data_IF_705584131289
#
_entry.id   IF_705584131289
#
_cell.length_a   1.000
_cell.length_b   1.000
_cell.length_c   1.000
_cell.angle_alpha   90.00
_cell.angle_beta   90.00
_cell.angle_gamma   90.00
#
_symmetry.space_group_name_H-M   'P 1'
#
loop_
_entity.id
_entity.type
_entity.pdbx_description
1 polymer ?
#
# COMPACT_ATOMS: atom_id res chain seq x y z
N UNK A 1 -0.31 -4.76 13.77
CA UNK A 1 -0.08 -3.98 15.06
C UNK A 1 1.34 -4.14 15.57
N UNK A 2 2.05 -2.70 15.72
CA UNK A 2 2.92 -2.31 16.13
C UNK A 2 3.21 -2.17 17.76
N UNK A 3 4.42 -2.31 17.97
CA UNK A 3 4.89 -2.46 19.94
C UNK A 3 4.47 -3.34 20.59
N UNK A 4 4.21 -4.60 20.24
CA UNK A 4 3.66 -5.73 20.94
C UNK A 4 4.96 -6.44 21.34
N UNK A 5 5.42 -6.68 22.30
CA UNK A 5 6.73 -7.17 23.07
C UNK A 5 6.78 -8.74 22.10
N UNK A 6 7.70 -9.42 21.86
CA UNK A 6 7.84 -10.40 21.43
C UNK A 6 7.76 -11.46 22.36
N UNK A 7 7.74 -11.23 23.71
CA UNK A 7 7.78 -11.87 25.19
C UNK A 7 6.11 -12.37 25.28
N UNK A 8 5.30 -11.37 24.66
CA UNK A 8 3.90 -11.54 25.10
C UNK A 8 3.25 -12.53 24.35
N UNK A 9 2.63 -13.37 24.84
CA UNK A 9 2.07 -14.93 24.07
C UNK A 9 1.05 -14.37 23.30
N UNK A 10 0.86 -14.83 21.28
CA UNK A 10 -0.18 -14.83 20.79
C UNK A 10 -1.54 -15.00 21.55
N UNK A 11 -1.68 -15.83 22.59
CA UNK A 11 -2.93 -15.97 23.35
C UNK A 11 -3.62 -14.81 23.84
N UNK A 12 -2.73 -14.64 24.67
CA UNK A 12 -3.07 -13.34 25.59
C UNK A 12 -3.34 -11.90 24.73
N UNK A 13 -2.78 -12.15 23.61
CA UNK A 13 -3.01 -10.46 22.69
C UNK A 13 -4.04 -10.82 21.88
N UNK A 14 -4.63 -12.48 21.87
CA UNK A 14 -6.07 -12.81 21.22
C UNK A 14 -6.94 -12.36 22.48
N UNK A 15 -6.76 -12.71 23.26
CA UNK A 15 -7.60 -12.85 24.24
C UNK A 15 -8.40 -10.85 24.87
N UNK A 16 -7.20 -10.02 24.70
CA UNK A 16 -6.96 -9.32 25.03
C UNK A 16 -7.96 -8.10 23.88
N UNK A 17 -7.85 -8.77 22.72
CA UNK A 17 -8.46 -7.82 21.38
C UNK A 17 -9.79 -8.14 21.63
N UNK A 18 -10.23 -9.35 22.02
CA UNK A 18 -11.58 -10.14 21.84
C UNK A 18 -12.33 -9.60 23.08
N UNK A 19 -11.71 -8.86 24.04
CA UNK A 19 -12.15 -8.45 25.50
C UNK A 19 -12.57 -7.08 25.29
N UNK A 20 -12.00 -5.96 24.05
CA UNK A 20 -12.13 -5.08 23.58
C UNK A 20 -13.33 -4.86 22.62
N UNK A 21 -13.98 -6.28 22.34
CA UNK A 21 -14.98 -6.43 21.26
C UNK A 21 -14.51 -6.35 19.78
N UNK A 22 -13.28 -6.60 19.73
CA UNK A 22 -12.93 -7.01 18.05
C UNK A 22 -12.65 -8.10 18.06
N UNK A 23 -13.34 -8.41 16.78
CA UNK A 23 -13.52 -9.34 16.02
C UNK A 23 -12.67 -10.37 15.38
N UNK A 24 -11.93 -10.51 15.99
CA UNK A 24 -10.10 -11.37 15.36
C UNK A 24 -10.83 -12.96 15.25
N UNK A 25 -10.31 -13.31 13.99
CA UNK A 25 -10.34 -14.65 13.80
C UNK A 25 -8.47 -15.42 13.86
N UNK A 26 -7.43 -14.65 13.34
CA UNK A 26 -6.24 -14.80 13.88
C UNK A 26 -5.56 -14.20 13.58
N UNK A 27 -4.12 -13.87 14.90
CA UNK A 27 -3.08 -13.52 15.00
C UNK A 27 -1.91 -14.35 14.48
N UNK A 28 -0.84 -13.86 14.00
CA UNK A 28 0.51 -14.19 13.98
C UNK A 28 1.61 -13.18 14.19
N UNK A 29 2.35 -13.35 14.77
CA UNK A 29 3.73 -12.27 15.14
C UNK A 29 4.27 -12.62 13.73
N UNK A 30 4.71 -12.06 13.54
CA UNK A 30 5.52 -11.46 12.04
C UNK A 30 6.92 -11.74 12.20
N UNK A 31 8.15 -12.27 11.43
CA UNK A 31 8.96 -12.46 11.77
C UNK A 31 10.08 -11.81 10.69
N UNK A 32 11.14 -11.50 11.16
CA UNK A 32 12.41 -11.00 10.42
C UNK A 32 13.11 -12.23 9.32
N UNK A 33 13.92 -11.80 8.79
CA UNK A 33 14.14 -12.41 7.30
C UNK A 33 15.48 -13.71 8.32
N UNK A 34 15.83 -13.96 9.14
CA UNK A 34 16.34 -14.80 9.97
C UNK A 34 15.69 -15.49 10.30
N UNK A 35 14.19 -15.25 10.44
CA UNK A 35 13.26 -16.20 11.43
C UNK A 35 13.05 -15.60 13.18
N UNK A 36 13.44 -14.65 13.21
CA UNK A 36 13.34 -14.02 14.93
C UNK A 36 12.26 -13.25 14.95
N UNK A 37 11.28 -13.49 16.06
CA UNK A 37 10.44 -12.47 16.00
C UNK A 37 10.33 -10.80 16.61
N UNK A 38 9.92 -10.30 15.63
CA UNK A 38 9.56 -8.91 15.76
C UNK A 38 8.32 -8.42 16.83
N UNK A 39 8.63 -7.45 16.95
CA UNK A 39 7.25 -6.56 18.07
C UNK A 39 6.55 -6.11 17.37
N UNK A 40 5.90 -6.96 16.47
CA UNK A 40 4.69 -6.45 15.66
C UNK A 40 4.01 -7.87 15.35
N UNK A 41 2.84 -7.80 15.57
CA UNK A 41 1.64 -9.03 14.97
C UNK A 41 0.86 -8.16 14.11
N UNK A 42 0.59 -9.70 13.33
CA UNK A 42 -0.55 -9.46 12.19
C UNK A 42 -2.01 -10.01 12.85
N UNK A 43 -3.06 -8.89 12.56
CA UNK A 43 -4.26 -9.47 13.26
C UNK A 43 -5.20 -9.41 12.25
N UNK A 44 -5.36 -10.53 11.93
CA UNK A 44 -6.71 -10.67 10.94
C UNK A 44 -8.48 -10.80 11.81
N UNK A 45 -9.04 -9.82 10.94
CA UNK A 45 -10.41 -10.05 11.34
C UNK A 45 -11.77 -11.11 10.95
N UNK A 46 -12.37 -11.48 11.47
CA UNK A 46 -13.58 -12.16 10.38
C UNK A 46 -14.11 -11.72 9.46
N UNK A 47 -14.89 -12.79 8.66
CA UNK A 47 -15.83 -11.76 7.37
C UNK A 47 -16.89 -10.75 8.00
N UNK A 48 -17.34 -10.98 9.33
CA UNK A 48 -18.09 -9.94 9.75
C UNK A 48 -17.47 -8.55 10.22
N UNK A 49 -16.40 -8.50 10.52
CA UNK A 49 -14.97 -7.49 10.46
C UNK A 49 -14.76 -6.76 9.70
N UNK A 50 -15.31 -7.22 8.25
CA UNK A 50 -15.42 -6.45 7.38
C UNK A 50 -15.88 -4.91 7.19
N UNK A 51 -17.14 -4.53 7.98
CA UNK A 51 -17.66 -3.70 7.83
C UNK A 51 -16.54 -2.34 8.34
N UNK A 52 -16.94 -0.79 7.75
CA UNK A 52 -16.01 0.50 7.87
C UNK A 52 -15.91 0.39 9.28
N UNK A 53 -16.66 0.41 9.97
CA UNK A 53 -16.85 0.52 11.68
C UNK A 53 -16.19 -0.55 12.51
N UNK A 54 -16.02 -1.52 12.18
CA UNK A 54 -15.21 -2.51 12.90
C UNK A 54 -13.98 -2.39 12.47
N UNK A 55 -13.61 -2.19 10.89
CA UNK A 55 -12.08 -2.04 10.51
C UNK A 55 -11.88 -0.29 11.18
N UNK A 56 -12.68 0.39 11.44
CA UNK A 56 -12.31 1.78 11.84
C UNK A 56 -11.77 1.69 13.54
N UNK A 57 -12.51 0.66 14.12
CA UNK A 57 -12.45 0.17 15.65
C UNK A 57 -11.14 -0.10 15.52
N UNK A 58 -10.37 -1.31 15.01
CA UNK A 58 -8.94 -1.26 14.83
C UNK A 58 -7.71 -0.54 14.65
N UNK A 59 -7.99 0.45 13.86
CA UNK A 59 -7.14 1.58 13.71
C UNK A 59 -6.48 2.56 14.77
N UNK A 60 -8.23 2.07 15.97
CA UNK A 60 -8.09 3.49 16.81
C UNK A 60 -7.42 2.91 18.47
N UNK A 61 -7.34 1.61 18.38
CA UNK A 61 -6.24 0.51 19.38
C UNK A 61 -5.07 1.74 19.83
N UNK A 62 -4.60 1.97 21.05
CA UNK A 62 -3.51 2.38 21.24
C UNK A 62 -2.91 1.42 22.45
N UNK A 63 -3.64 0.33 23.04
CA UNK A 63 -3.02 -0.52 24.24
C UNK A 63 -3.95 -1.68 23.82
N UNK A 64 -2.98 -2.78 24.39
CA UNK A 64 -3.50 -3.90 24.39
C UNK A 64 -2.33 -5.19 25.44
N UNK A 65 -2.84 -6.07 25.75
CA UNK A 65 -2.06 -6.42 27.10
C UNK A 65 -1.70 -5.52 28.05
N UNK A 66 -2.12 -4.30 28.66
CA UNK A 66 -2.03 -3.85 29.35
C UNK A 66 -0.52 -2.84 29.37
N UNK A 67 0.06 -3.17 27.93
CA UNK A 67 1.12 -2.14 27.65
C UNK A 67 -0.11 -0.84 26.39
N UNK A 68 1.12 -0.22 26.87
CA UNK A 68 0.56 1.79 25.75
C UNK A 68 1.46 1.66 24.47
N UNK A 69 0.85 2.88 23.71
CA UNK A 69 1.95 2.73 22.66
C UNK A 69 2.01 1.98 21.35
N UNK A 70 0.95 0.54 21.39
CA UNK A 70 0.63 0.16 20.83
C UNK A 70 -0.03 0.74 19.19
N UNK A 71 0.24 0.41 17.66
CA UNK A 71 -0.36 0.74 16.98
C UNK A 71 -0.64 0.30 15.45
N UNK A 72 -1.96 0.39 15.61
CA UNK A 72 -2.45 -0.31 14.49
C UNK A 72 -2.51 -0.01 12.92
N UNK A 73 -1.94 -0.62 12.08
CA UNK A 73 -1.84 0.38 10.96
C UNK A 73 -1.94 -1.15 9.77
N UNK A 74 -2.24 -0.51 8.49
CA UNK A 74 -2.34 -1.61 7.50
C UNK A 74 -1.16 -1.91 6.90
N UNK A 75 -1.77 -3.75 6.51
CA UNK A 75 0.04 -4.03 5.81
C UNK A 75 0.34 -3.17 4.62
N UNK A 76 1.54 -2.67 4.60
CA UNK A 76 2.39 -2.39 3.83
C UNK A 76 2.34 -2.81 1.97
N UNK A 77 1.38 -2.36 1.45
CA UNK A 77 1.35 -3.14 0.15
C UNK A 77 2.35 -2.55 -0.77
N UNK A 78 3.35 -3.40 -1.45
CA UNK A 78 3.95 -2.88 -2.07
C UNK A 78 3.07 -1.88 -3.55
N UNK A 79 3.83 -1.23 -3.90
CA UNK A 79 3.67 -0.58 -5.05
C UNK A 79 3.23 -1.28 -6.46
N UNK A 80 4.39 -2.06 -6.65
CA UNK A 80 4.47 -2.42 -7.49
C UNK A 80 4.76 -3.98 -7.92
N UNK A 81 4.56 -5.28 -8.53
CA UNK A 81 4.58 -6.48 -8.48
C UNK A 81 6.09 -6.90 -8.13
N UNK A 82 6.96 -7.50 -7.41
CA UNK A 82 7.78 -8.21 -7.58
C UNK A 82 8.38 -8.29 -8.88
N UNK A 83 9.71 -8.05 -9.50
CA UNK A 83 9.94 -8.86 -10.69
C UNK A 83 10.74 -10.11 -10.07
N UNK A 84 10.82 -11.10 -10.85
CA UNK A 84 11.78 -11.89 -10.87
C UNK A 84 12.64 -12.06 -11.56
N UNK A 85 13.99 -12.67 -10.43
CA UNK A 85 15.51 -12.41 -11.28
C UNK A 85 15.83 -13.73 -11.68
N UNK A 86 14.98 -14.22 -11.87
CA UNK A 86 15.16 -15.80 -13.06
C UNK A 86 15.09 -15.00 -14.13
N UNK A 87 13.64 -14.93 -14.79
CA UNK A 87 13.34 -14.54 -16.41
C UNK A 87 13.35 -12.62 -16.67
N UNK A 88 13.05 -11.78 -15.26
CA UNK A 88 13.44 -10.55 -15.12
C UNK A 88 11.54 -10.10 -15.53
N UNK A 89 10.93 -10.99 -15.89
CA UNK A 89 9.70 -10.40 -15.41
C UNK A 89 8.73 -10.07 -14.20
N UNK A 90 7.82 -9.36 -14.36
CA UNK A 90 6.91 -9.29 -13.32
C UNK A 90 5.93 -10.03 -12.80
N UNK A 91 5.54 -9.99 -11.35
CA UNK A 91 3.98 -10.81 -10.58
C UNK A 91 4.71 -12.26 -10.70
N UNK A 92 5.46 -12.27 -10.43
CA UNK A 92 6.03 -14.12 -9.94
C UNK A 92 7.53 -13.95 -8.87
N UNK A 93 7.69 -14.89 -8.19
CA UNK A 93 8.88 -15.03 -6.97
C UNK A 93 9.83 -15.98 -8.18
N UNK A 94 11.39 -15.50 -8.16
CA UNK A 94 12.04 -16.57 -8.44
C UNK A 94 11.84 -18.04 -8.26
N UNK A 95 11.65 -18.29 -6.91
CA UNK A 95 11.55 -19.72 -6.43
C UNK A 95 10.25 -20.32 -7.23
N UNK A 96 9.18 -19.97 -8.05
CA UNK A 96 7.80 -20.98 -8.57
C UNK A 96 8.18 -20.42 -10.32
N UNK A 97 9.41 -19.68 -10.84
CA UNK A 97 9.60 -19.08 -12.12
C UNK A 97 10.19 -20.35 -12.72
N UNK A 98 8.61 -20.80 -14.12
CA UNK A 98 8.78 -22.11 -14.95
C UNK A 98 9.29 -21.52 -16.56
N UNK A 99 9.56 -20.13 -16.38
CA UNK A 99 10.40 -19.32 -17.55
C UNK A 99 12.19 -19.69 -17.83
N UNK A 100 12.68 -19.49 -18.58
CA UNK A 100 14.35 -19.83 -18.70
C UNK A 100 14.56 -18.70 -18.13
N UNK A 101 15.74 -18.71 -17.71
CA UNK A 101 16.49 -17.79 -17.23
C UNK A 101 17.17 -16.72 -18.29
N UNK A 102 16.96 -14.89 -17.66
CA UNK A 102 17.30 -14.17 -18.44
C UNK A 102 18.69 -13.59 -17.87
N UNK A 103 19.51 -13.39 -18.39
CA UNK A 103 20.46 -12.22 -17.59
C UNK A 103 20.02 -10.77 -18.09
N UNK A 104 20.40 -10.03 -16.72
CA UNK A 104 19.64 -8.92 -16.63
C UNK A 104 20.10 -7.79 -17.18
N UNK A 105 21.85 -8.32 -17.71
CA UNK A 105 23.03 -7.44 -17.89
C UNK A 105 22.63 -7.72 -19.62
N UNK A 106 22.47 -8.73 -20.24
CA UNK A 106 22.87 -9.16 -21.51
C UNK A 106 21.68 -9.77 -22.32
N UNK A 107 20.63 -9.98 -21.72
CA UNK A 107 19.68 -10.86 -22.21
C UNK A 107 19.74 -12.27 -22.53
N UNK A 108 20.59 -12.95 -22.21
CA UNK A 108 21.22 -14.24 -21.96
C UNK A 108 20.92 -15.40 -21.43
N UNK A 109 20.83 -16.87 -22.27
CA UNK A 109 19.89 -17.44 -21.61
C UNK A 109 20.97 -18.24 -20.11
N UNK A 110 21.24 -17.29 -19.21
CA UNK A 110 22.14 -17.45 -17.88
C UNK A 110 21.37 -16.92 -16.99
N UNK A 111 21.63 -17.36 -15.45
CA UNK A 111 21.75 -16.28 -14.40
C UNK A 111 22.73 -15.16 -14.53
N UNK A 112 22.29 -13.59 -14.22
CA UNK A 112 23.09 -12.81 -13.77
C UNK A 112 24.80 -13.58 -12.86
N UNK A 113 24.69 -13.69 -12.22
CA UNK A 113 26.08 -14.26 -11.64
C UNK A 113 27.25 -14.77 -12.53
N UNK A 114 26.55 -15.73 -13.73
CA UNK A 114 27.60 -16.19 -14.69
C UNK A 114 27.54 -15.26 -16.14
N UNK A 115 27.30 -14.09 -15.97
CA UNK A 115 27.49 -13.32 -16.95
C UNK A 115 28.65 -12.44 -16.94
N UNK A 116 29.59 -12.82 -18.23
CA UNK A 116 31.10 -12.10 -18.19
C UNK A 116 30.62 -10.76 -18.93
N UNK A 117 29.04 -10.25 -19.22
CA UNK A 117 29.14 -9.20 -19.90
C UNK A 117 29.74 -7.60 -19.26
N UNK A 118 30.47 -6.91 -19.65
CA UNK A 118 31.07 -5.67 -19.34
C UNK A 118 30.09 -4.87 -20.06
N UNK A 119 29.52 -3.56 -19.31
CA UNK A 119 29.00 -2.06 -19.67
C UNK A 119 30.15 -1.49 -20.74
N UNK A 120 30.93 -1.68 -20.46
CA UNK A 120 32.24 -0.50 -20.85
C UNK A 120 32.09 -1.44 -22.54
N UNK A 121 32.55 -2.16 -22.21
CA UNK A 121 33.13 -2.92 -23.77
C UNK A 121 32.05 -3.70 -24.42
N UNK A 122 31.30 -3.74 -23.93
CA UNK A 122 29.94 -4.93 -24.36
C UNK A 122 28.58 -3.80 -24.85
N UNK A 123 28.24 -2.66 -24.34
CA UNK A 123 27.44 -1.67 -24.82
C UNK A 123 26.43 -1.73 -23.63
N UNK A 124 25.76 -1.05 -23.78
CA UNK A 124 24.39 -0.69 -22.54
C UNK A 124 23.59 -1.85 -23.01
N UNK A 125 22.69 -2.60 -22.08
CA UNK A 125 22.07 -3.39 -21.60
C UNK A 125 20.97 -3.38 -22.68
N UNK A 126 20.28 -4.23 -22.73
CA UNK A 126 18.57 -4.77 -23.62
C UNK A 126 17.36 -4.98 -22.46
N UNK A 127 16.45 -4.47 -22.74
CA UNK A 127 15.62 -4.55 -21.14
C UNK A 127 14.93 -5.80 -22.11
N UNK A 128 14.21 -7.00 -21.29
CA UNK A 128 13.59 -7.90 -21.68
C UNK A 128 12.25 -8.04 -21.85
N UNK A 129 11.87 -6.81 -21.08
CA UNK A 129 10.61 -6.50 -21.49
C UNK A 129 10.01 -5.48 -23.33
N UNK A 130 10.54 -4.34 -23.12
CA UNK A 130 10.42 -4.02 -24.30
C UNK A 130 11.10 -4.32 -25.67
N UNK A 131 12.72 -5.00 -25.12
CA UNK A 131 13.55 -5.34 -26.36
C UNK A 131 14.31 -4.03 -27.03
N UNK A 132 14.18 -2.85 -26.32
CA UNK A 132 15.05 -1.89 -26.43
C UNK A 132 16.53 -1.88 -25.63
N UNK A 133 17.72 -1.33 -26.35
CA UNK A 133 19.00 -1.41 -25.88
C UNK A 133 18.85 -0.03 -25.02
N UNK A 134 19.73 0.69 -23.90
CA UNK A 134 19.78 1.18 -23.28
C UNK A 134 19.14 1.28 -21.84
N UNK A 135 18.78 0.09 -21.40
CA UNK A 135 17.87 0.12 -20.22
C UNK A 135 17.80 -1.38 -19.82
N UNK A 136 18.02 -1.99 -18.57
CA UNK A 136 17.56 -3.14 -17.89
C UNK A 136 15.67 -2.99 -17.87
N UNK A 137 15.94 -4.25 -17.40
CA UNK A 137 14.00 -4.40 -17.10
C UNK A 137 13.70 -3.66 -15.61
N UNK A 138 14.73 -3.64 -15.06
CA UNK A 138 14.27 -3.04 -13.72
C UNK A 138 13.87 -1.56 -13.64
N UNK A 139 13.94 -1.21 -14.59
CA UNK A 139 13.89 0.31 -15.11
C UNK A 139 12.56 0.77 -15.27
N UNK A 140 12.12 1.49 -14.28
CA UNK A 140 10.84 1.67 -14.35
C UNK A 140 10.07 2.99 -15.07
N UNK A 141 10.99 3.73 -15.64
CA UNK A 141 10.64 4.58 -16.96
C UNK A 141 10.63 3.78 -17.96
N UNK A 142 10.27 2.20 -18.10
CA UNK A 142 10.53 1.25 -19.15
C UNK A 142 8.92 1.50 -19.57
N UNK A 143 8.60 1.84 -21.02
CA UNK A 143 6.81 1.66 -21.90
C UNK A 143 5.89 0.41 -21.15
N UNK A 144 6.96 -0.73 -20.58
CA UNK A 144 6.27 -2.16 -20.70
C UNK A 144 5.98 -2.14 -19.17
N UNK A 145 7.09 -2.05 -17.97
CA UNK A 145 6.94 -2.05 -16.52
C UNK A 145 5.66 -1.99 -16.37
N UNK A 146 5.39 -1.95 -14.62
CA UNK A 146 4.34 -2.53 -14.45
C UNK A 146 4.39 -0.92 -13.89
N UNK A 147 2.88 -0.16 -14.01
CA UNK A 147 2.70 1.60 -13.45
C UNK A 147 2.28 1.27 -12.25
N UNK A 148 2.53 2.36 -11.01
CA UNK A 148 2.15 2.60 -10.24
C UNK A 148 0.57 2.62 -10.31
N UNK A 149 -0.36 1.72 -9.32
CA UNK A 149 -2.12 2.85 -9.21
C UNK A 149 -1.42 3.64 -8.69
N UNK A 150 -1.52 4.81 -9.02
CA UNK A 150 -2.32 5.85 -8.57
C UNK A 150 -3.19 5.96 -7.61
N UNK A 151 -3.37 6.32 -6.07
CA UNK A 151 -4.67 6.57 -5.29
C UNK A 151 -5.51 7.34 -6.35
N UNK A 152 -6.76 6.76 -5.92
CA UNK A 152 -7.67 7.52 -6.73
C UNK A 152 -7.62 8.90 -6.48
N UNK A 153 -7.53 9.94 -6.95
CA UNK A 153 -7.63 11.71 -6.65
C UNK A 153 -8.70 11.49 -5.84
N UNK A 154 -8.20 12.21 -4.42
CA UNK A 154 -9.60 12.54 -3.88
C UNK A 154 -9.91 13.92 -4.75
N UNK A 155 -11.23 13.56 -5.24
CA UNK A 155 -11.90 14.42 -6.03
C UNK A 155 -12.34 15.47 -4.25
N UNK A 156 -11.78 16.45 -4.24
CA UNK A 156 -12.68 17.54 -2.95
C UNK A 156 -13.60 17.72 -3.57
N UNK A 157 -14.84 17.68 -2.29
CA UNK A 157 -16.20 18.08 -2.82
C UNK A 157 -16.25 19.01 -3.24
N UNK A 158 -16.86 19.92 -4.12
CA UNK A 158 -17.36 20.85 -4.99
C UNK A 158 -18.02 21.77 -3.81
N UNK A 159 -17.50 22.53 -3.86
CA UNK A 159 -17.76 23.58 -2.75
C UNK A 159 -19.35 24.42 -3.79
N UNK A 160 -20.53 23.83 -3.34
CA UNK A 160 -21.33 24.23 -4.03
C UNK A 160 -21.64 25.77 -3.66
N UNK A 161 -21.67 26.90 -4.23
CA UNK A 161 -22.03 28.39 -4.22
C UNK A 161 -23.16 28.50 -3.85
N UNK A 162 -23.96 27.91 -3.01
CA UNK A 162 -25.52 28.25 -2.73
C UNK A 162 -25.26 29.31 -1.33
N UNK A 163 -24.87 30.90 -1.55
CA UNK A 163 -25.25 31.28 -0.13
C UNK A 163 -25.20 32.69 -0.62
N UNK A 164 -25.52 33.19 -1.83
CA UNK A 164 -25.74 34.63 -2.14
C UNK A 164 -27.39 34.81 -2.53
N UNK A 165 -28.03 34.63 -1.56
CA UNK A 165 -29.78 35.00 -1.68
C UNK A 165 -30.49 35.42 -0.15
N UNK A 166 -29.68 36.65 0.56
CA UNK A 166 -30.60 36.76 1.66
C UNK A 166 -29.88 38.41 1.91
N UNK A 167 -30.98 39.79 1.51
CA UNK A 167 -30.94 40.88 2.46
C UNK A 167 -30.05 41.37 1.15
N UNK A 168 -30.87 42.22 0.18
CA UNK A 168 -30.77 43.76 0.04
C UNK A 168 -32.07 43.56 -1.05
N UNK A 169 -33.26 43.79 -0.24
CA UNK A 169 -34.54 45.12 -1.15
C UNK A 169 -35.19 45.36 -0.12
N UNK A 170 -35.22 45.64 0.78
CA UNK A 170 -35.86 46.81 1.59
C UNK A 170 -35.46 47.81 1.02
N UNK A 171 -35.75 48.84 -0.01
CA UNK A 171 -36.19 49.83 -0.43
C UNK A 171 -36.63 50.03 -2.20
N UNK A 172 -38.60 49.73 -1.75
CA UNK A 172 -39.12 50.42 -2.71
C UNK A 172 -40.61 49.43 -1.90
N UNK A 173 -40.69 51.24 -0.96
CA UNK A 173 -42.39 51.28 -0.85
C UNK A 173 -41.83 52.44 0.48
N UNK A 174 -41.98 53.55 -0.26
CA UNK A 174 -41.94 54.36 -0.31
C UNK A 174 -42.36 55.55 -2.24
N UNK A 175 -43.09 56.13 -1.69
CA UNK A 175 -44.01 56.97 -2.91
C UNK A 175 -45.31 56.27 -3.93
N UNK A 176 -46.36 56.46 -2.87
CA UNK A 176 -47.67 56.47 -2.85
C UNK A 176 -48.45 57.83 -2.04
N UNK A 177 -48.83 58.52 -2.18
CA UNK A 177 -49.77 59.51 -1.83
C UNK A 177 -49.50 60.58 -0.76
N UNK A 178 -49.45 61.73 -1.41
CA UNK A 178 -50.53 62.99 0.02
C UNK A 178 -49.37 63.91 -0.69
N UNK A 179 -50.06 64.75 -1.29
CA UNK A 179 -50.12 66.38 -1.69
C UNK A 179 -51.30 67.11 -2.58
N UNK A 180 -51.82 67.62 -1.53
CA UNK A 180 -53.45 68.56 -2.50
C UNK A 180 -54.50 67.73 -1.79
#
# INVERSE_FOLDING_TARGET
>A
MRGVPKDIPIDEVKEDLLSQHLLVQSIRRIQNHFREPLDLVLVSGTAEANDKTTKAAFFKIRSVCFLSGVKAEHPHKRALPGQCHNCQFYGHSSRHCLNPARCVKCLGNHGTAQCTHNRDTDGPPACVLCKQKGHTANYLGCPRAPKRAHPPEKVAPRRDAAHARCLINAKLRLHSGGTM
#
